data_IF_922088000530
#
_entry.id   IF_922088000530
#
_cell.length_a   1.000
_cell.length_b   1.000
_cell.length_c   1.000
_cell.angle_alpha   90.00
_cell.angle_beta   90.00
_cell.angle_gamma   90.00
#
_symmetry.space_group_name_H-M   'P 1'
#
loop_
_entity.id
_entity.type
_entity.pdbx_description
1 polymer ?
#
# COMPACT_ATOMS: atom_id res chain seq x y z
N UNK A 1 -2.75 2.15 20.52
CA UNK A 1 -3.15 1.66 18.51
C UNK A 1 -1.60 1.07 18.27
N UNK A 2 -1.92 -0.22 17.84
CA UNK A 2 -0.62 -1.18 17.16
C UNK A 2 0.18 -0.76 16.47
N UNK A 3 1.74 -0.82 16.20
CA UNK A 3 2.12 -0.42 14.53
C UNK A 3 2.69 -2.18 14.36
N UNK A 4 2.84 -2.25 13.06
CA UNK A 4 3.57 -2.99 12.28
C UNK A 4 4.51 -2.70 11.05
N UNK A 5 5.32 -3.80 11.22
CA UNK A 5 6.23 -3.12 10.34
C UNK A 5 7.11 -4.79 9.55
N UNK A 6 6.72 -4.55 8.40
CA UNK A 6 7.31 -6.14 7.29
C UNK A 6 8.23 -5.69 6.32
N UNK A 7 9.25 -6.20 5.98
CA UNK A 7 9.95 -6.63 5.15
C UNK A 7 10.25 -7.79 4.02
N UNK A 8 9.41 -7.90 3.07
CA UNK A 8 9.42 -9.09 2.09
C UNK A 8 10.49 -8.84 1.00
N UNK A 9 10.92 -10.40 0.57
CA UNK A 9 11.52 -9.76 -1.10
C UNK A 9 10.71 -10.49 -2.11
N UNK A 10 11.07 -10.14 -3.13
CA UNK A 10 10.75 -10.90 -4.44
C UNK A 10 11.29 -12.03 -4.62
N UNK A 11 10.43 -13.29 -4.69
CA UNK A 11 11.51 -14.67 -4.48
C UNK A 11 12.04 -14.84 -5.80
N UNK A 12 12.31 -14.10 -6.54
CA UNK A 12 12.67 -14.35 -8.17
C UNK A 12 14.10 -13.15 -9.02
N UNK A 13 14.02 -12.32 -7.78
CA UNK A 13 14.98 -10.75 -7.77
C UNK A 13 14.81 -10.36 -6.41
N UNK A 14 15.64 -10.81 -5.73
CA UNK A 14 15.75 -10.23 -4.57
C UNK A 14 15.92 -8.80 -4.43
N UNK A 15 16.36 -8.19 -5.08
CA UNK A 15 17.00 -6.61 -5.63
C UNK A 15 15.34 -5.83 -5.19
N UNK A 16 14.59 -6.25 -5.63
CA UNK A 16 13.12 -5.73 -5.36
C UNK A 16 12.77 -6.28 -3.68
N UNK A 17 11.75 -5.32 -3.34
CA UNK A 17 11.66 -5.95 -1.65
C UNK A 17 9.62 -4.43 -1.59
N UNK A 18 9.09 -5.49 -0.60
CA UNK A 18 7.63 -4.39 -0.40
C UNK A 18 8.45 -4.31 1.41
N UNK A 19 7.86 -3.00 1.49
CA UNK A 19 8.55 -2.81 3.26
C UNK A 19 6.71 -2.58 3.19
N UNK A 20 5.81 -2.49 4.19
CA UNK A 20 4.64 -2.66 5.06
C UNK A 20 4.94 -2.25 6.22
N UNK A 21 4.29 -0.98 6.76
CA UNK A 21 4.68 -0.05 7.70
C UNK A 21 3.15 0.60 8.07
N UNK A 22 2.70 0.37 9.03
CA UNK A 22 1.18 1.01 10.09
C UNK A 22 2.09 1.50 11.59
N UNK A 23 1.59 2.67 11.49
CA UNK A 23 2.50 3.60 12.25
C UNK A 23 2.03 3.84 13.19
N UNK A 24 -0.02 2.96 13.65
CA UNK A 24 -0.75 3.13 14.30
C UNK A 24 -1.55 3.93 14.04
N UNK A 25 -1.83 5.11 12.58
CA UNK A 25 -2.24 6.16 12.32
C UNK A 25 -3.44 4.98 11.37
N UNK A 26 -1.85 5.15 10.09
CA UNK A 26 -2.16 4.58 8.93
C UNK A 26 -0.83 3.62 8.43
N UNK A 27 -1.44 2.47 7.53
CA UNK A 27 -0.69 1.66 6.80
C UNK A 27 -0.54 1.98 5.39
N UNK A 28 1.00 1.79 5.06
CA UNK A 28 1.09 2.16 3.43
C UNK A 28 1.88 0.92 2.86
N UNK A 29 2.16 0.55 1.70
CA UNK A 29 3.32 -0.23 1.93
C UNK A 29 4.16 0.74 0.26
N UNK A 30 5.26 0.19 0.31
CA UNK A 30 6.38 0.81 -0.29
C UNK A 30 7.46 -0.05 -1.20
N UNK A 31 7.34 0.09 -2.29
CA UNK A 31 8.11 -1.01 -3.14
C UNK A 31 9.10 -0.21 -3.25
N UNK A 32 10.56 -1.29 -2.95
CA UNK A 32 12.13 -0.87 -3.07
C UNK A 32 12.90 -1.13 -4.11
N UNK A 33 13.50 -0.95 -5.24
CA UNK A 33 14.58 -1.55 -5.63
C UNK A 33 15.84 -1.36 -5.55
N UNK A 34 16.40 -2.13 -4.47
CA UNK A 34 17.64 -1.98 -3.56
C UNK A 34 17.30 -0.68 -2.29
N UNK A 35 18.26 -0.29 -2.40
CA UNK A 35 17.81 1.05 -1.09
C UNK A 35 16.58 2.18 -1.88
N UNK A 36 16.14 2.16 -3.42
CA UNK A 36 15.23 3.38 -3.51
C UNK A 36 14.01 2.95 -3.51
N UNK A 37 13.09 3.72 -3.24
CA UNK A 37 11.55 3.51 -2.94
C UNK A 37 11.11 4.01 -4.61
N UNK A 38 10.48 2.87 -5.26
CA UNK A 38 10.13 3.50 -6.68
C UNK A 38 8.63 3.23 -6.50
N UNK A 39 7.68 2.62 -5.85
CA UNK A 39 6.34 2.79 -5.34
C UNK A 39 5.81 2.94 -3.81
N UNK A 40 4.67 3.61 -4.29
CA UNK A 40 4.32 3.95 -2.65
C UNK A 40 2.82 3.32 -3.30
N UNK A 41 1.85 3.13 -1.80
CA UNK A 41 0.30 3.07 -2.03
C UNK A 41 -0.16 2.66 -0.47
N UNK A 42 -1.32 3.57 -0.62
CA UNK A 42 -1.84 3.64 0.93
C UNK A 42 -2.99 2.11 1.09
N UNK A 43 -2.63 1.55 2.05
CA UNK A 43 -3.45 0.39 2.51
C UNK A 43 -4.62 0.34 3.09
N UNK A 44 -4.29 1.25 4.32
CA UNK A 44 -5.72 1.53 5.05
C UNK A 44 -5.22 2.26 6.41
N UNK A 45 -6.72 2.87 6.91
CA UNK A 45 -6.74 4.12 8.09
C UNK A 45 -6.51 3.11 9.31
N UNK A 46 -5.74 3.65 9.94
CA UNK A 46 -6.45 2.83 11.89
C UNK A 46 -6.98 3.78 12.03
N UNK A 47 -6.81 5.17 12.03
CA UNK A 47 -7.52 6.30 12.78
C UNK A 47 -8.54 7.09 12.13
N UNK A 48 -9.43 7.54 11.68
CA UNK A 48 -11.02 7.73 11.32
C UNK A 48 -10.50 8.48 9.97
N UNK A 49 -10.96 8.95 9.37
CA UNK A 49 -10.97 9.39 8.04
C UNK A 49 -11.64 10.77 7.74
N UNK A 50 -10.16 11.67 7.76
CA UNK A 50 -10.51 13.18 7.52
C UNK A 50 -11.41 13.54 6.50
N UNK A 51 -12.47 13.73 7.13
CA UNK A 51 -13.84 14.61 6.51
C UNK A 51 -13.29 15.48 5.11
N UNK A 52 -12.13 16.11 5.28
CA UNK A 52 -12.00 17.39 4.25
C UNK A 52 -10.61 16.77 3.92
N UNK A 53 -9.68 17.06 2.57
CA UNK A 53 -8.32 16.47 2.30
C UNK A 53 -7.56 17.65 2.41
N UNK A 54 -6.84 17.66 3.50
CA UNK A 54 -5.31 18.31 3.74
C UNK A 54 -4.05 17.77 3.52
N UNK A 55 -3.37 17.89 2.55
CA UNK A 55 -2.00 17.93 2.16
C UNK A 55 -0.74 18.24 2.96
N UNK A 56 -0.75 18.60 4.70
CA UNK A 56 0.16 19.49 5.02
C UNK A 56 1.74 18.45 5.21
N UNK A 57 3.03 18.85 4.49
CA UNK A 57 3.75 17.66 4.38
C UNK A 57 4.05 17.41 6.29
N UNK A 58 3.79 18.29 7.24
CA UNK A 58 3.87 18.04 8.61
C UNK A 58 2.89 16.43 9.25
N UNK A 59 1.92 15.90 8.25
CA UNK A 59 0.90 14.78 8.67
C UNK A 59 1.04 13.76 7.58
N UNK A 60 2.62 13.90 7.04
CA UNK A 60 2.79 12.71 6.56
C UNK A 60 3.31 11.34 7.42
N UNK A 61 3.02 10.73 7.53
CA UNK A 61 1.92 10.00 6.02
C UNK A 61 0.70 10.01 6.45
N UNK A 62 0.10 10.38 5.19
CA UNK A 62 -1.47 11.01 5.16
C UNK A 62 -2.05 10.32 5.20
N UNK A 63 -2.86 10.29 6.03
CA UNK A 63 -4.57 9.39 6.03
C UNK A 63 -5.49 9.68 4.91
N UNK A 64 -6.09 8.90 4.41
CA UNK A 64 -6.95 8.91 2.91
C UNK A 64 -8.20 9.60 3.63
N UNK A 65 -8.77 10.44 3.36
CA UNK A 65 -9.69 11.08 3.31
C UNK A 65 -11.02 10.83 2.93
N UNK A 66 -12.30 10.81 3.86
CA UNK A 66 -13.45 9.82 2.88
C UNK A 66 -13.74 9.84 1.62
N UNK A 67 -13.87 11.18 0.90
CA UNK A 67 -14.19 11.22 -0.35
C UNK A 67 -13.89 10.15 -1.52
N UNK A 68 -12.48 9.59 -0.90
CA UNK A 68 -11.80 8.60 -1.87
C UNK A 68 -11.79 7.06 -1.04
N UNK A 69 -12.65 6.99 -0.07
CA UNK A 69 -13.22 5.94 0.06
C UNK A 69 -14.19 4.80 0.15
N UNK A 70 -13.72 4.10 -0.45
CA UNK A 70 -14.98 2.43 -0.89
C UNK A 70 -16.08 2.68 0.78
N UNK A 71 -17.23 2.10 0.33
CA UNK A 71 -17.74 1.99 1.48
C UNK A 71 -17.23 0.43 2.42
N UNK A 72 -16.37 -0.05 1.83
CA UNK A 72 -16.07 -1.47 2.46
C UNK A 72 -14.31 -1.21 3.13
N UNK A 73 -14.21 0.11 2.80
CA UNK A 73 -12.45 -0.09 2.80
C UNK A 73 -12.03 0.54 4.35
N UNK A 74 -13.16 -0.06 5.51
CA UNK A 74 -12.37 0.15 6.81
C UNK A 74 -11.85 -1.65 7.07
N UNK A 75 -11.11 -2.24 7.36
CA UNK A 75 -10.45 -3.40 7.53
C UNK A 75 -9.35 -3.22 8.93
N UNK A 76 -9.63 -4.34 9.38
CA UNK A 76 -8.87 -4.57 10.66
C UNK A 76 -7.66 -4.79 10.50
N UNK A 77 -6.59 -3.60 11.17
CA UNK A 77 -5.23 -3.96 11.30
C UNK A 77 -4.19 -4.72 11.33
N UNK A 78 -3.01 -4.95 10.84
CA UNK A 78 -2.08 -6.07 10.37
C UNK A 78 -1.72 -6.29 11.82
N UNK A 79 -1.99 -7.35 12.20
CA UNK A 79 -1.14 -7.82 13.29
C UNK A 79 -0.17 -8.70 13.67
N UNK A 80 0.02 -9.52 12.39
CA UNK A 80 0.60 -10.61 12.32
C UNK A 80 1.01 -10.48 10.63
N UNK A 81 2.63 -10.97 10.31
CA UNK A 81 2.76 -11.10 8.72
C UNK A 81 2.51 -12.65 8.42
N UNK A 82 1.92 -13.56 8.93
CA UNK A 82 1.46 -14.35 8.31
C UNK A 82 -0.32 -14.00 8.01
N UNK A 83 -0.82 -13.05 8.04
CA UNK A 83 -1.72 -12.11 7.60
C UNK A 83 -1.39 -11.46 6.15
N UNK A 84 -0.30 -11.46 5.62
CA UNK A 84 0.01 -10.91 4.58
C UNK A 84 0.80 -11.60 3.59
N UNK A 85 0.07 -11.13 1.91
CA UNK A 85 0.92 -12.34 1.47
C UNK A 85 0.95 -11.44 0.02
N UNK A 86 2.10 -11.53 -0.26
CA UNK A 86 2.54 -10.52 -1.73
C UNK A 86 2.95 -11.76 -3.10
N UNK A 87 2.29 -11.27 -3.84
CA UNK A 87 2.06 -12.01 -5.20
C UNK A 87 3.30 -10.91 -6.08
N UNK A 88 4.41 -11.65 -6.42
CA UNK A 88 5.20 -10.92 -7.38
C UNK A 88 4.97 -11.57 -9.03
N UNK A 89 5.19 -10.82 -9.79
CA UNK A 89 5.15 -10.65 -11.45
C UNK A 89 5.80 -10.13 -12.48
N UNK A 90 6.59 -10.80 -13.16
CA UNK A 90 6.92 -10.12 -13.84
C UNK A 90 6.60 -9.94 -15.41
N UNK A 91 6.51 -8.64 -15.94
CA UNK A 91 5.35 -8.18 -17.20
C UNK A 91 6.41 -8.89 -18.24
N UNK A 92 5.78 -9.96 -19.61
CA UNK A 92 6.88 -10.23 -20.44
C UNK A 92 7.48 -9.38 -21.38
N UNK A 93 6.79 -7.90 -21.41
CA UNK A 93 6.54 -7.04 -22.45
C UNK A 93 7.74 -5.79 -22.24
N UNK A 94 7.41 -5.52 -21.04
CA UNK A 94 8.85 -4.30 -20.86
C UNK A 94 9.85 -4.85 -19.67
N UNK A 95 9.31 -6.52 -18.71
CA UNK A 95 10.52 -6.98 -17.61
C UNK A 95 9.83 -6.04 -16.48
N UNK A 96 9.11 -5.38 -16.11
CA UNK A 96 9.03 -4.46 -15.23
C UNK A 96 8.25 -5.10 -14.00
N UNK A 97 8.75 -5.52 -12.86
CA UNK A 97 8.07 -6.08 -11.84
C UNK A 97 6.24 -5.24 -11.32
N UNK A 98 5.75 -6.03 -11.02
CA UNK A 98 4.19 -5.92 -10.55
C UNK A 98 4.64 -6.85 -8.86
N UNK A 99 3.54 -6.42 -7.99
CA UNK A 99 3.30 -6.97 -7.09
C UNK A 99 2.43 -6.58 -6.05
N UNK A 100 1.29 -7.63 -6.43
CA UNK A 100 0.13 -7.79 -5.47
C UNK A 100 0.28 -7.91 -3.99
N UNK A 101 -0.47 -7.25 -2.98
CA UNK A 101 -0.20 -7.26 -1.79
C UNK A 101 -2.11 -7.68 -1.45
N UNK A 102 -1.71 -9.07 -0.31
CA UNK A 102 -3.57 -9.38 -0.01
C UNK A 102 -3.16 -9.07 1.44
N UNK A 103 -4.53 -8.68 2.03
CA UNK A 103 -4.44 -8.80 3.67
C UNK A 103 -5.20 -10.50 3.77
N UNK A 104 -5.12 -11.04 4.60
CA UNK A 104 -6.18 -12.29 5.36
C UNK A 104 -6.68 -13.10 3.27
N UNK A 105 -5.58 -12.89 2.85
CA UNK A 105 -6.48 -13.65 1.40
C UNK A 105 -6.77 -13.07 0.69
N UNK A 106 -7.47 -11.59 1.07
CA UNK A 106 -7.75 -10.61 0.62
C UNK A 106 -6.97 -9.31 0.05
N UNK A 107 -7.39 -9.59 -1.61
CA UNK A 107 -6.44 -8.82 -2.85
C UNK A 107 -7.06 -7.20 -2.38
N UNK A 108 -5.97 -6.49 -1.84
CA UNK A 108 -6.21 -5.39 -1.55
C UNK A 108 -5.48 -3.92 -2.53
N UNK A 109 -4.13 -4.43 -2.57
CA UNK A 109 -3.79 -3.18 -3.74
C UNK A 109 -2.43 -3.36 -4.69
N UNK A 110 -1.71 -2.77 -5.36
CA UNK A 110 -1.12 -3.70 -6.27
C UNK A 110 0.02 -2.42 -6.87
N UNK A 111 1.80 -2.50 -6.95
CA UNK A 111 1.96 -1.47 -7.31
C UNK A 111 3.04 -2.46 -8.95
N UNK A 112 3.66 -1.13 -9.54
CA UNK A 112 4.84 -1.75 -10.27
C UNK A 112 6.00 -0.27 -10.13
N UNK A 113 7.12 -0.82 -10.99
CA UNK A 113 8.28 0.32 -10.72
C UNK A 113 7.15 1.50 -11.38
N UNK A 114 7.83 2.86 -10.53
CA UNK A 114 7.39 4.32 -10.60
C UNK A 114 5.57 4.60 -10.53
N UNK A 115 5.06 3.37 -9.91
CA UNK A 115 3.82 3.66 -9.07
C UNK A 115 3.92 4.57 -8.11
N UNK A 116 3.64 5.82 -7.97
CA UNK A 116 3.71 6.85 -7.05
C UNK A 116 2.22 7.86 -7.33
N UNK A 117 0.73 7.05 -6.61
CA UNK A 117 0.94 6.19 -6.16
C UNK A 117 0.45 4.90 -7.01
N UNK A 118 0.32 3.55 -6.07
CA UNK A 118 -0.20 2.24 -7.07
C UNK A 118 -1.24 2.25 -6.87
N UNK A 119 -2.04 1.19 -7.04
CA UNK A 119 -3.60 0.51 -6.88
C UNK A 119 -4.19 0.04 -5.63
N UNK A 120 -5.52 0.98 -5.42
CA UNK A 120 -5.86 -0.20 -4.30
C UNK A 120 -7.94 -0.51 -4.57
N UNK A 121 -8.31 -1.29 -4.54
CA UNK A 121 -9.95 -1.71 -4.68
C UNK A 121 -10.41 -1.13 -2.91
N UNK A 122 -9.87 -0.45 -2.56
CA UNK A 122 -10.83 0.42 -1.50
C UNK A 122 -11.06 1.37 -1.57
N UNK A 123 -10.54 2.26 -2.93
CA UNK A 123 -10.66 3.61 -3.39
C UNK A 123 -11.42 3.24 -4.47
N UNK A 124 -12.12 4.67 -4.25
CA UNK A 124 -13.50 5.07 -5.50
C UNK A 124 -13.01 6.18 -6.30
N UNK A 125 -11.89 6.45 -5.83
CA UNK A 125 -11.81 7.70 -7.06
C UNK A 125 -10.06 7.67 -7.12
N UNK A 126 -9.81 8.10 -7.65
CA UNK A 126 -7.70 8.34 -8.10
C UNK A 126 -8.04 9.44 -6.84
N UNK A 127 -6.72 9.26 -6.19
CA UNK A 127 -5.86 10.47 -5.43
C UNK A 127 -4.50 10.48 -5.35
N UNK A 128 -4.30 10.97 -4.72
CA UNK A 128 -2.64 11.47 -4.16
C UNK A 128 -1.97 9.86 -3.30
N UNK A 129 -2.79 9.43 -2.79
CA UNK A 129 -2.48 7.88 -1.96
C UNK A 129 -2.26 6.81 -2.45
N UNK A 130 -3.69 6.79 -3.24
CA UNK A 130 -4.06 5.41 -4.06
C UNK A 130 -4.73 5.94 -5.24
N UNK A 131 -4.69 5.19 -6.46
CA UNK A 131 -5.68 5.00 -7.69
C UNK A 131 -6.48 4.05 -7.72
N UNK A 132 -7.78 4.16 -8.58
CA UNK A 132 -8.59 2.92 -8.65
C UNK A 132 -7.82 1.61 -9.27
N UNK A 133 -7.92 0.52 -9.51
CA UNK A 133 -7.59 -0.84 -9.16
C UNK A 133 -8.56 -0.99 -10.51
#
# INVERSE_FOLDING_TARGET
MSTFFLQTHCEFDNYYSIVIEDDGRVCYAYLYEGEDIIGDVWLYNQQQAPAISFWRPEDMPFLNPTEYLAKDAAIKPITNENEVRCEWTESKDDGLIEVGIYIRDKFIASMTSGSKPGWSVLVVKNGPLASIY
#
